data_IF_721910688320
#
_entry.id   IF_721910688320
#
_cell.length_a   1.000
_cell.length_b   1.000
_cell.length_c   1.000
_cell.angle_alpha   90.00
_cell.angle_beta   90.00
_cell.angle_gamma   90.00
#
_symmetry.space_group_name_H-M   'P 1'
#
loop_
_entity.id
_entity.type
_entity.pdbx_description
1 polymer ?
#
# COMPACT_ATOMS: atom_id res chain seq x y z
N UNK A 1 -20.79 -8.48 -17.05
CA UNK A 1 -18.95 -8.17 -17.55
C UNK A 1 -19.59 -7.51 -18.99
N UNK A 2 -18.42 -6.38 -19.20
CA UNK A 2 -17.50 -5.91 -18.24
C UNK A 2 -17.95 -5.22 -17.01
N UNK A 3 -16.83 -4.90 -16.07
CA UNK A 3 -16.85 -4.15 -15.15
C UNK A 3 -17.00 -2.60 -15.63
N UNK A 4 -18.07 -2.08 -15.00
CA UNK A 4 -17.81 -0.33 -15.51
C UNK A 4 -16.49 0.76 -14.86
N UNK A 5 -15.96 0.25 -13.90
CA UNK A 5 -15.10 1.08 -13.28
C UNK A 5 -14.36 0.02 -12.56
N UNK A 6 -13.06 -0.40 -12.98
CA UNK A 6 -12.20 -0.80 -12.04
C UNK A 6 -11.19 0.24 -11.17
N UNK A 7 -11.51 0.24 -9.79
CA UNK A 7 -10.68 1.24 -8.86
C UNK A 7 -9.45 0.03 -8.51
N UNK A 8 -7.95 0.99 -8.65
CA UNK A 8 -7.21 -0.14 -7.84
C UNK A 8 -5.85 0.68 -7.88
N UNK A 9 -4.57 0.26 -6.91
CA UNK A 9 -3.53 0.75 -6.49
C UNK A 9 -2.46 0.50 -7.97
N UNK A 10 -2.01 1.53 -8.51
CA UNK A 10 -0.97 1.60 -9.66
C UNK A 10 -0.19 0.32 -9.50
N UNK A 11 0.44 -0.21 -8.49
CA UNK A 11 1.03 -1.36 -8.10
C UNK A 11 0.93 -2.78 -9.16
N UNK A 12 -0.77 -2.38 -9.25
CA UNK A 12 -1.36 -3.63 -9.83
C UNK A 12 -1.53 -3.64 -11.32
N UNK A 13 -1.33 -2.01 -12.26
CA UNK A 13 -1.53 -1.99 -13.75
C UNK A 13 -0.75 -2.90 -14.64
N UNK A 14 0.25 -3.38 -14.09
CA UNK A 14 1.16 -4.34 -14.80
C UNK A 14 0.41 -6.13 -14.87
N UNK A 15 0.96 -6.48 -13.85
CA UNK A 15 0.67 -7.90 -13.55
C UNK A 15 -0.47 -8.64 -13.84
N UNK A 16 -1.28 -7.26 -12.50
CA UNK A 16 -2.64 -7.83 -12.28
C UNK A 16 -3.96 -7.85 -13.73
N UNK A 17 -3.61 -6.81 -14.07
CA UNK A 17 -4.42 -6.14 -15.19
C UNK A 17 -4.13 -7.46 -16.57
N UNK A 18 -2.65 -7.25 -16.27
CA UNK A 18 -2.48 -8.12 -17.82
C UNK A 18 -3.10 -9.63 -18.10
N UNK A 19 -3.32 -10.08 -16.75
CA UNK A 19 -3.77 -11.41 -16.49
C UNK A 19 -5.31 -11.74 -16.75
N UNK A 20 -5.69 -10.45 -15.69
CA UNK A 20 -7.41 -10.27 -16.01
C UNK A 20 -7.26 -10.03 -17.36
N UNK A 21 -6.52 -9.34 -18.55
CA UNK A 21 -6.95 -9.27 -20.16
C UNK A 21 -7.09 -10.33 -20.25
N UNK A 22 -5.59 -11.04 -20.58
CA UNK A 22 -5.52 -12.38 -21.05
C UNK A 22 -6.41 -13.26 -20.67
N UNK A 23 -6.99 -13.59 -19.05
CA UNK A 23 -8.29 -14.68 -19.02
C UNK A 23 -9.29 -14.24 -19.83
N UNK A 24 -9.88 -13.16 -20.03
CA UNK A 24 -10.93 -12.20 -20.35
C UNK A 24 -10.78 -12.53 -22.09
N UNK A 25 -10.00 -12.71 -22.68
CA UNK A 25 -9.96 -12.58 -23.79
C UNK A 25 -9.59 -14.66 -24.04
N UNK A 26 -9.04 -15.10 -23.59
CA UNK A 26 -9.01 -16.37 -23.42
C UNK A 26 -10.68 -16.86 -23.31
N UNK A 27 -11.19 -16.42 -22.60
CA UNK A 27 -12.67 -17.17 -21.98
C UNK A 27 -13.80 -16.50 -23.00
N UNK A 28 -13.95 -15.06 -23.72
CA UNK A 28 -14.33 -14.61 -25.01
C UNK A 28 -13.85 -15.82 -25.88
N UNK A 29 -12.84 -16.41 -26.73
CA UNK A 29 -12.95 -17.01 -27.46
C UNK A 29 -12.85 -18.44 -27.62
N UNK A 30 -13.51 -18.80 -26.06
CA UNK A 30 -14.04 -20.01 -25.89
C UNK A 30 -15.58 -19.80 -25.95
N UNK A 31 -15.72 -18.97 -25.96
CA UNK A 31 -17.83 -18.41 -25.61
C UNK A 31 -18.04 -18.56 -24.73
N UNK A 32 -17.47 -18.43 -23.43
CA UNK A 32 -17.85 -17.95 -22.17
C UNK A 32 -18.01 -16.29 -21.72
N UNK A 33 -17.60 -15.61 -22.22
CA UNK A 33 -17.75 -14.02 -22.08
C UNK A 33 -17.81 -13.64 -23.48
N UNK A 34 -19.39 -12.65 -23.32
CA UNK A 34 -19.62 -11.60 -24.15
C UNK A 34 -18.58 -10.53 -24.51
N UNK A 35 -17.69 -10.24 -23.45
CA UNK A 35 -17.02 -9.30 -23.94
C UNK A 35 -15.57 -9.64 -23.78
N UNK A 36 -14.58 -9.17 -24.72
CA UNK A 36 -13.39 -9.41 -24.98
C UNK A 36 -12.24 -8.78 -23.42
N UNK A 37 -12.49 -7.79 -23.44
CA UNK A 37 -12.32 -6.65 -22.27
C UNK A 37 -12.71 -6.79 -21.12
N UNK A 38 -12.25 -7.02 -19.82
CA UNK A 38 -12.88 -6.85 -18.86
C UNK A 38 -13.34 -5.76 -17.80
N UNK A 39 -12.65 -4.95 -18.14
CA UNK A 39 -12.92 -3.53 -17.68
C UNK A 39 -13.37 -2.40 -18.75
N UNK A 40 -14.00 -1.24 -18.84
CA UNK A 40 -14.83 -0.34 -19.68
C UNK A 40 -13.77 1.07 -18.88
N UNK A 41 -13.58 1.02 -17.63
CA UNK A 41 -12.39 1.89 -17.41
C UNK A 41 -11.85 1.27 -16.15
N UNK A 42 -10.91 1.60 -16.26
CA UNK A 42 -9.66 1.62 -14.40
C UNK A 42 -9.04 2.98 -14.66
N UNK A 43 -9.43 2.99 -13.20
CA UNK A 43 -8.93 4.51 -12.38
C UNK A 43 -7.93 3.86 -10.84
N UNK A 44 -6.78 4.13 -11.81
CA UNK A 44 -5.26 4.07 -11.01
C UNK A 44 -5.34 4.83 -9.51
N UNK A 45 -4.92 4.20 -8.63
CA UNK A 45 -5.33 5.48 -7.38
C UNK A 45 -3.65 5.47 -7.34
N UNK A 46 -3.13 6.05 -6.12
CA UNK A 46 -1.96 6.48 -6.05
C UNK A 46 -1.85 6.21 -4.80
N UNK A 47 -0.82 6.08 -4.26
CA UNK A 47 0.03 5.41 -2.66
C UNK A 47 -0.35 6.38 -1.62
N UNK A 48 -0.66 6.26 -0.60
CA UNK A 48 -1.05 6.74 0.37
C UNK A 48 1.01 6.52 1.00
N UNK A 49 1.02 7.53 1.67
CA UNK A 49 2.58 7.66 2.19
C UNK A 49 2.70 7.76 3.84
N UNK A 50 2.79 7.58 4.50
CA UNK A 50 3.12 7.76 6.26
C UNK A 50 4.45 7.73 6.63
N UNK A 51 4.88 8.03 7.75
CA UNK A 51 6.03 8.00 9.00
C UNK A 51 6.55 7.24 9.29
N UNK A 52 7.63 6.68 8.36
CA UNK A 52 8.37 5.56 9.05
C UNK A 52 10.14 5.29 9.46
N UNK A 53 9.78 4.98 10.39
CA UNK A 53 11.14 4.63 11.39
C UNK A 53 12.06 3.72 10.96
N UNK A 54 13.36 3.49 11.30
CA UNK A 54 14.14 2.66 10.67
C UNK A 54 15.69 2.51 11.68
N UNK A 55 15.78 1.83 12.19
CA UNK A 55 17.37 1.73 13.15
C UNK A 55 18.28 2.49 12.07
N UNK A 56 19.35 3.32 12.35
CA UNK A 56 20.12 3.64 11.63
C UNK A 56 21.38 2.70 11.57
N UNK A 57 21.64 1.96 12.66
CA UNK A 57 22.57 1.15 12.50
C UNK A 57 22.05 -0.07 11.20
N UNK A 58 21.24 -0.52 11.19
CA UNK A 58 20.71 -2.00 10.79
C UNK A 58 19.38 -1.86 9.92
N UNK A 59 19.15 -0.90 9.93
CA UNK A 59 17.71 -0.04 8.82
C UNK A 59 16.45 -0.74 9.19
N UNK A 60 16.45 -1.95 10.28
CA UNK A 60 15.15 -2.47 10.98
C UNK A 60 14.21 -1.57 10.70
N UNK A 61 13.09 -1.56 10.75
CA UNK A 61 11.71 -0.98 10.40
C UNK A 61 11.09 -1.13 12.14
N UNK A 62 10.69 0.03 12.56
CA UNK A 62 9.98 -0.11 13.76
C UNK A 62 9.11 0.39 13.98
N UNK A 63 8.09 0.26 14.65
CA UNK A 63 6.44 1.05 14.82
C UNK A 63 6.77 2.32 15.49
N UNK A 64 5.75 3.15 15.03
CA UNK A 64 6.04 4.71 15.90
C UNK A 64 5.83 4.95 17.67
N UNK A 65 5.24 3.75 17.95
CA UNK A 65 5.11 3.64 19.59
C UNK A 65 6.58 2.85 19.96
N UNK A 66 7.15 2.49 19.74
CA UNK A 66 8.69 1.91 20.09
C UNK A 66 9.40 3.34 19.53
N UNK A 67 9.63 4.39 19.31
CA UNK A 67 10.58 5.52 19.19
C UNK A 67 9.71 6.44 20.02
N UNK A 68 10.95 7.71 20.65
CA UNK A 68 10.60 8.66 21.29
C UNK A 68 11.51 9.70 20.31
N UNK A 69 10.17 10.66 20.04
CA UNK A 69 10.88 12.09 19.38
C UNK A 69 11.34 13.08 20.40
N UNK A 70 12.56 13.68 20.63
CA UNK A 70 12.90 14.82 20.82
C UNK A 70 13.76 15.80 20.03
N UNK A 71 12.77 16.86 19.88
CA UNK A 71 13.49 17.99 18.89
C UNK A 71 13.13 16.87 17.38
N UNK A 72 14.85 17.43 16.57
CA UNK A 72 15.05 16.78 15.82
C UNK A 72 15.50 15.64 16.43
N UNK A 73 15.85 15.04 17.65
CA UNK A 73 16.65 13.66 17.83
C UNK A 73 15.34 12.57 17.72
N UNK A 74 15.56 11.60 17.04
CA UNK A 74 14.41 10.46 17.28
C UNK A 74 15.19 8.91 17.52
N UNK A 75 14.90 8.39 18.30
CA UNK A 75 15.71 6.89 19.56
C UNK A 75 14.85 6.33 19.53
N UNK A 76 14.98 5.20 19.71
CA UNK A 76 14.35 3.85 19.96
C UNK A 76 14.08 3.49 21.90
N UNK A 77 13.08 3.60 21.94
CA UNK A 77 12.83 3.57 22.92
C UNK A 77 13.46 2.35 24.02
N UNK A 78 13.40 1.24 23.95
CA UNK A 78 14.05 0.19 24.47
C UNK A 78 15.68 -0.11 24.45
N UNK A 79 16.29 0.43 23.46
CA UNK A 79 17.72 0.46 23.36
C UNK A 79 18.80 1.68 23.51
N UNK A 80 17.88 2.95 23.44
CA UNK A 80 18.11 4.39 23.01
C UNK A 80 18.90 4.49 21.81
N UNK A 81 19.16 3.74 20.64
CA UNK A 81 19.57 4.24 19.41
C UNK A 81 19.09 4.95 18.69
N UNK A 82 20.14 5.50 17.86
CA UNK A 82 19.68 6.58 16.94
C UNK A 82 18.31 5.86 15.58
N UNK A 83 17.17 6.79 15.20
CA UNK A 83 16.79 5.98 14.28
C UNK A 83 16.56 7.21 13.65
N UNK A 84 16.38 6.84 12.08
CA UNK A 84 16.39 7.68 11.22
C UNK A 84 14.37 7.81 10.73
N UNK A 85 13.99 9.41 10.17
CA UNK A 85 12.74 9.08 10.11
C UNK A 85 12.54 9.56 8.11
N UNK A 86 11.66 9.33 7.66
CA UNK A 86 11.58 8.81 6.36
C UNK A 86 9.96 9.18 6.15
N UNK A 87 9.30 9.70 4.86
CA UNK A 87 7.87 9.14 4.68
C UNK A 87 8.20 8.67 3.47
N UNK A 88 7.39 7.31 3.66
CA UNK A 88 7.45 6.16 2.48
C UNK A 88 6.01 5.56 2.47
N UNK A 89 5.86 5.54 1.12
CA UNK A 89 4.50 4.47 0.85
C UNK A 89 4.00 3.28 2.04
N UNK A 90 2.62 3.57 2.46
CA UNK A 90 2.80 2.41 3.75
C UNK A 90 2.71 1.14 3.50
N UNK A 91 2.76 0.41 4.10
CA UNK A 91 2.79 -1.38 3.87
C UNK A 91 3.03 -2.01 5.43
N UNK A 92 2.85 -3.02 5.58
CA UNK A 92 2.88 -4.28 6.60
C UNK A 92 4.22 -3.76 6.83
N UNK A 93 5.19 -4.35 6.01
CA UNK A 93 6.58 -4.53 6.07
C UNK A 93 7.43 -3.25 7.02
N UNK A 94 6.83 -2.01 6.16
CA UNK A 94 7.42 -1.39 7.12
C UNK A 94 7.06 -0.45 8.27
N UNK A 95 5.96 -0.97 9.30
CA UNK A 95 5.25 -1.15 10.23
C UNK A 95 4.85 0.68 10.30
N UNK A 96 4.40 1.33 9.11
CA UNK A 96 4.13 2.53 9.24
C UNK A 96 2.41 2.25 8.94
N UNK A 97 1.65 1.44 8.54
CA UNK A 97 -0.08 1.16 8.22
C UNK A 97 -0.48 2.00 9.60
N UNK A 98 -1.57 2.97 9.20
CA UNK A 98 -2.46 3.13 9.84
C UNK A 98 -3.67 2.21 10.06
N UNK A 99 -4.14 1.96 10.99
CA UNK A 99 -5.53 1.38 11.07
C UNK A 99 -6.79 2.23 10.84
N UNK A 100 -7.69 1.82 10.10
CA UNK A 100 -9.20 3.05 10.54
C UNK A 100 -9.76 3.52 11.29
N UNK A 101 -9.81 1.77 11.96
CA UNK A 101 -10.52 1.78 12.90
C UNK A 101 -10.09 2.76 14.12
N UNK A 102 -8.72 2.98 14.55
CA UNK A 102 -8.23 3.65 15.23
C UNK A 102 -8.43 5.35 14.85
N UNK A 103 -8.74 5.27 13.49
CA UNK A 103 -8.74 7.00 13.15
C UNK A 103 -10.15 7.41 12.83
N UNK A 104 -10.99 6.39 12.92
CA UNK A 104 -12.62 7.08 12.89
C UNK A 104 -13.02 7.02 14.45
N UNK A 105 -12.55 5.81 15.42
CA UNK A 105 -12.41 6.11 16.65
C UNK A 105 -12.51 7.75 17.30
N UNK A 106 -11.20 7.88 16.94
CA UNK A 106 -10.78 9.19 17.37
C UNK A 106 -11.27 10.54 16.68
N UNK A 107 -11.93 10.18 15.02
CA UNK A 107 -12.01 12.00 14.19
C UNK A 107 -13.11 11.57 13.69
N UNK A 108 -13.63 10.28 13.62
CA UNK A 108 -15.23 10.28 13.28
C UNK A 108 -15.18 8.93 11.80
#
# INVERSE_FOLDING_TARGET
>A
MPVDVYVGGAEHAILHMYYARFFSHFLYDQGWTSHREPFKYQLALGTVHSDCYKLSDSGKYLHRNSVKIKGDEVTEKSSGRPVTHTVEKMSKSKLNGVNPNDVVSKHG
#
